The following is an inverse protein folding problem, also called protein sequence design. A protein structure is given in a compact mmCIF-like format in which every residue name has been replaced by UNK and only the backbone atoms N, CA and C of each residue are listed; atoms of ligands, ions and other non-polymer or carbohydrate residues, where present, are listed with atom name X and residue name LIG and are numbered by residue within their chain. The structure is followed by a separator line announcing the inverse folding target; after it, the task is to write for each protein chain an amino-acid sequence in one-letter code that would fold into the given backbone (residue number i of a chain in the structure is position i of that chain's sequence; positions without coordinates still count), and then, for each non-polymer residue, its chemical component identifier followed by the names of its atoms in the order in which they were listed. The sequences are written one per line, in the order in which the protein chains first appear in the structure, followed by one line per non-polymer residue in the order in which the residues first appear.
data_IF_073185808147
#
_entry.id   IF_073185808147
#
_cell.length_a   1.000
_cell.length_b   1.000
_cell.length_c   1.000
_cell.angle_alpha   90.00
_cell.angle_beta   90.00
_cell.angle_gamma   90.00
#
_symmetry.space_group_name_H-M   'P 1'
#
loop_
_entity.id
_entity.type
_entity.pdbx_description
1 polymer ?
#
# COMPACT_ATOMS: atom_id res chain seq x y z
N UNK A 1 -8.05 5.34 -13.38
CA UNK A 1 -8.10 6.60 -12.92
C UNK A 1 -10.03 6.74 -12.97
N UNK A 2 -10.71 6.36 -14.00
CA UNK A 2 -12.23 6.54 -14.64
C UNK A 2 -12.86 5.49 -13.96
N UNK A 3 -12.65 4.45 -13.78
CA UNK A 3 -13.56 3.06 -12.96
C UNK A 3 -13.86 3.53 -11.36
N UNK A 4 -12.73 4.37 -11.26
CA UNK A 4 -12.50 4.34 -9.28
C UNK A 4 -12.76 5.71 -8.94
N UNK A 5 -13.69 6.43 -10.39
CA UNK A 5 -14.18 8.13 -10.05
C UNK A 5 -13.04 9.23 -9.86
N UNK A 6 -11.32 8.81 -10.64
CA UNK A 6 -10.31 9.99 -10.41
C UNK A 6 -10.40 10.34 -11.78
N UNK A 7 -10.79 12.20 -11.57
CA UNK A 7 -10.94 12.97 -12.79
C UNK A 7 -8.87 12.65 -13.07
N UNK A 8 -8.77 13.11 -14.19
CA UNK A 8 -7.41 13.10 -15.16
C UNK A 8 -7.03 13.79 -14.24
N UNK A 9 -7.51 15.11 -14.26
CA UNK A 9 -7.07 16.65 -13.79
C UNK A 9 -6.27 16.61 -12.14
N UNK A 10 -7.21 15.76 -11.45
CA UNK A 10 -6.51 15.62 -10.32
C UNK A 10 -4.99 15.52 -9.87
N UNK A 11 -4.12 14.65 -11.25
CA UNK A 11 -2.68 14.58 -11.41
C UNK A 11 -2.14 15.46 -11.98
N UNK A 12 -2.64 16.81 -12.26
CA UNK A 12 -2.05 17.99 -13.05
C UNK A 12 -1.75 19.32 -11.64
N UNK A 13 -2.52 19.16 -11.20
CA UNK A 13 -2.73 20.26 -10.36
C UNK A 13 -2.34 20.58 -8.83
N UNK A 14 -1.51 18.84 -8.44
CA UNK A 14 -1.84 18.86 -6.91
C UNK A 14 -0.40 17.76 -7.38
N UNK A 15 1.20 18.27 -6.18
CA UNK A 15 2.36 17.38 -6.17
C UNK A 15 2.07 16.50 -4.60
N UNK A 16 2.63 15.34 -5.28
CA UNK A 16 2.35 13.93 -3.98
C UNK A 16 3.46 13.79 -3.78
N UNK A 17 3.70 13.90 -2.18
CA UNK A 17 4.73 13.89 -1.37
C UNK A 17 4.34 12.17 -0.53
N UNK A 18 5.39 11.30 -0.47
CA UNK A 18 5.19 10.28 0.24
C UNK A 18 5.90 9.85 1.28
N UNK A 19 5.41 10.39 2.40
CA UNK A 19 6.33 9.48 3.34
C UNK A 19 6.34 8.12 4.36
N UNK A 20 7.59 7.72 4.00
CA UNK A 20 7.40 6.49 5.15
C UNK A 20 8.32 6.71 5.93
N UNK A 21 7.74 6.27 7.47
CA UNK A 21 8.56 6.82 9.13
C UNK A 21 9.44 6.14 9.35
N UNK A 22 10.47 6.31 10.12
CA UNK A 22 11.64 5.96 10.83
C UNK A 22 12.08 6.21 9.59
N UNK A 23 12.74 7.38 9.01
CA UNK A 23 13.79 7.76 8.19
C UNK A 23 14.83 7.33 7.92
N UNK A 24 15.17 7.37 9.90
CA UNK A 24 16.74 7.08 9.68
C UNK A 24 17.24 5.28 9.84
N UNK A 25 16.20 4.59 9.43
CA UNK A 25 15.74 3.18 9.18
C UNK A 25 16.09 2.60 7.30
N UNK A 26 16.65 2.21 6.69
CA UNK A 26 16.95 1.75 5.31
C UNK A 26 15.78 0.97 5.13
N UNK A 27 14.93 1.50 4.09
CA UNK A 27 13.59 0.58 3.37
C UNK A 27 13.61 0.63 2.09
N UNK A 28 14.06 -0.56 2.20
CA UNK A 28 14.62 -1.27 0.48
C UNK A 28 13.77 -2.70 0.55
N UNK A 29 12.97 -2.76 -1.09
CA UNK A 29 11.96 -3.72 -1.58
C UNK A 29 11.02 -3.30 -1.95
N UNK A 30 10.42 -4.57 -3.04
CA UNK A 30 9.08 -3.52 -3.90
C UNK A 30 7.85 -3.96 -2.43
N UNK A 31 8.03 -4.69 -2.21
CA UNK A 31 6.84 -5.12 -0.88
C UNK A 31 5.84 -4.48 -0.24
N UNK A 32 6.01 -2.85 -0.54
CA UNK A 32 5.34 -2.29 0.04
C UNK A 32 4.39 -1.63 -0.76
N UNK A 33 4.39 -1.70 -2.26
CA UNK A 33 3.86 -1.15 -3.06
C UNK A 33 2.04 -1.15 -3.34
N UNK A 34 1.46 -1.97 -2.89
CA UNK A 34 0.44 -2.28 -2.90
C UNK A 34 -0.03 -1.37 -1.61
N UNK A 35 0.53 -1.39 -0.45
CA UNK A 35 0.41 -0.38 0.48
C UNK A 35 0.75 1.41 -0.14
N UNK A 36 1.55 1.59 -0.45
CA UNK A 36 1.49 2.55 -1.52
C UNK A 36 0.51 3.03 -2.07
N UNK A 37 0.14 1.86 -3.11
CA UNK A 37 -0.54 2.26 -3.85
C UNK A 37 -2.08 3.00 -3.53
N UNK A 38 -2.62 1.74 -2.17
CA UNK A 38 -3.68 2.17 -1.31
C UNK A 38 -4.02 3.76 -0.86
N UNK A 39 -2.67 3.79 -0.05
CA UNK A 39 -2.64 5.29 0.36
C UNK A 39 -2.65 6.17 -1.00
N UNK A 40 -2.10 6.24 -1.98
CA UNK A 40 -2.45 7.25 -3.25
C UNK A 40 -3.93 7.30 -3.68
N UNK A 41 -4.52 5.84 -3.47
CA UNK A 41 -5.94 5.83 -4.08
C UNK A 41 -6.90 6.26 -3.52
N UNK A 42 -6.69 6.54 -1.96
CA UNK A 42 -7.00 6.88 -1.18
C UNK A 42 -7.31 8.19 -1.02
N UNK A 43 -6.14 8.98 -1.22
CA UNK A 43 -5.73 10.62 -1.67
C UNK A 43 -6.90 11.14 -2.31
N UNK A 44 -6.84 10.63 -3.99
CA UNK A 44 -7.25 10.86 -4.64
C UNK A 44 -8.92 10.63 -4.95
N UNK A 45 -9.37 9.50 -4.43
CA UNK A 45 -10.49 8.72 -4.34
C UNK A 45 -11.54 9.60 -2.86
N UNK A 46 -11.14 10.42 -2.22
CA UNK A 46 -11.59 10.76 -0.88
C UNK A 46 -11.71 9.78 0.00
N UNK A 47 -11.53 8.75 -0.18
CA UNK A 47 -11.92 7.19 0.70
C UNK A 47 -11.02 6.82 1.63
N UNK A 48 -11.25 6.52 2.70
CA UNK A 48 -10.51 6.60 3.79
C UNK A 48 -10.12 4.84 3.56
N UNK A 49 -8.90 4.82 3.86
CA UNK A 49 -8.52 3.12 3.83
C UNK A 49 -8.47 2.57 5.51
N UNK A 50 -9.05 1.62 5.90
CA UNK A 50 -9.25 0.72 6.72
C UNK A 50 -8.20 0.39 7.59
N UNK A 51 -7.89 1.07 8.65
CA UNK A 51 -7.05 1.10 9.64
C UNK A 51 -6.20 -0.33 10.14
N UNK A 52 -7.14 -1.11 10.31
CA UNK A 52 -7.27 -2.33 10.83
C UNK A 52 -6.35 -3.24 10.02
N UNK A 53 -6.47 -3.13 8.80
CA UNK A 53 -6.25 -3.73 8.11
C UNK A 53 -3.93 -3.83 7.86
N UNK A 54 -3.53 -4.98 7.38
CA UNK A 54 -2.10 -4.82 7.07
C UNK A 54 -1.71 -5.49 5.71
N UNK A 55 -1.02 -4.48 5.09
CA UNK A 55 -1.30 -4.90 3.61
C UNK A 55 0.70 -5.16 3.10
N UNK A 56 0.73 -6.58 2.35
CA UNK A 56 2.11 -6.39 1.08
C UNK A 56 1.80 -7.19 0.36
N UNK A 57 2.70 -6.74 -0.74
CA UNK A 57 2.68 -7.13 -2.13
C UNK A 57 3.39 -6.07 -2.88
N UNK A 58 4.36 -6.73 -3.69
CA UNK A 58 4.89 -5.62 -4.71
C UNK A 58 3.65 -5.35 -6.04
N UNK A 59 3.45 -4.23 -6.70
CA UNK A 59 2.42 -4.02 -7.63
C UNK A 59 3.09 -3.86 -8.52
N UNK A 60 2.89 -4.19 -9.84
CA UNK A 60 3.28 -3.80 -11.59
C UNK A 60 2.79 -2.56 -11.93
N UNK A 61 2.81 -2.12 -13.31
CA UNK A 61 2.20 -1.11 -13.84
C UNK A 61 0.78 -1.82 -13.82
N UNK A 62 0.49 -2.78 -14.65
CA UNK A 62 -0.73 -3.32 -14.85
C UNK A 62 -1.71 -3.88 -13.58
N UNK A 63 -1.11 -3.73 -12.14
CA UNK A 63 -1.65 -3.69 -11.39
C UNK A 63 -1.77 -5.30 -10.97
N UNK A 64 -0.94 -5.87 -10.87
CA UNK A 64 -0.82 -7.49 -10.60
C UNK A 64 -0.06 -7.00 -9.13
N UNK A 65 -0.51 -7.80 -8.99
CA UNK A 65 -0.23 -7.53 -7.30
C UNK A 65 1.46 -9.47 -6.89
N UNK A 66 2.02 -9.36 -6.90
CA UNK A 66 3.26 -10.23 -6.88
C UNK A 66 4.00 -10.62 -5.91
N UNK A 67 3.95 -11.81 -5.46
CA UNK A 67 4.67 -12.52 -4.06
C UNK A 67 5.79 -11.84 -3.61
N UNK A 68 5.76 -11.68 -2.34
CA UNK A 68 6.92 -11.35 -1.52
C UNK A 68 7.59 -11.71 -0.69
N UNK A 69 8.77 -11.98 -0.24
CA UNK A 69 9.62 -12.63 1.07
C UNK A 69 9.17 -12.55 2.41
N UNK A 70 9.66 -13.25 3.56
CA UNK A 70 9.11 -12.59 4.45
C UNK A 70 7.71 -12.60 5.33
N UNK A 71 7.15 -14.20 4.59
CA UNK A 71 5.64 -13.61 5.29
C UNK A 71 5.55 -14.07 6.36
N UNK A 72 5.91 -14.80 7.39
CA UNK A 72 5.81 -15.58 8.49
C UNK A 72 6.46 -14.14 9.53
N UNK A 73 6.98 -13.38 8.95
CA UNK A 73 7.93 -12.22 10.25
C UNK A 73 6.65 -10.87 9.93
N UNK A 74 5.87 -11.00 8.12
CA UNK A 74 5.38 -9.94 8.52
C UNK A 74 3.60 -10.40 9.40
N UNK A 75 3.47 -11.28 8.94
CA UNK A 75 2.27 -11.66 9.57
C UNK A 75 2.49 -11.84 11.31
N UNK A 76 3.45 -12.18 11.77
CA UNK A 76 3.52 -12.41 13.27
C UNK A 76 3.95 -10.60 13.47
N UNK A 77 4.12 -9.82 13.07
CA UNK A 77 4.78 -8.48 13.13
C UNK A 77 2.82 -7.86 13.16
N UNK A 78 1.94 -8.05 12.40
CA UNK A 78 0.73 -7.93 12.39
C UNK A 78 0.03 -7.98 13.43
N UNK A 79 0.36 -9.18 13.91
CA UNK A 79 -0.19 -10.00 14.92
C UNK A 79 -0.06 -9.07 16.54
N UNK A 80 1.79 -8.89 16.77
CA UNK A 80 2.13 -8.21 17.09
C UNK A 80 1.44 -6.76 17.63
N UNK A 81 0.67 -6.28 16.88
CA UNK A 81 0.55 -4.91 16.85
C UNK A 81 -1.52 -5.24 16.51
N UNK A 82 -1.75 -6.30 17.35
CA UNK A 82 -2.54 -6.37 17.41
C UNK A 82 -3.70 -6.75 15.77
N UNK A 83 -3.32 -6.39 15.06
CA UNK A 83 -4.32 -6.46 13.39
C UNK A 83 -4.57 -7.31 13.50
N UNK A 84 -5.74 -8.10 13.41
CA UNK A 84 -6.39 -8.93 12.79
C UNK A 84 -6.50 -9.69 11.48
N UNK A 85 -6.25 -8.85 10.41
CA UNK A 85 -6.57 -8.89 8.71
C UNK A 85 -5.71 -8.31 8.23
N UNK A 86 -5.08 -9.55 7.63
CA UNK A 86 -3.45 -9.07 6.58
C UNK A 86 -3.73 -9.72 5.21
N UNK A 87 -3.19 -8.70 4.18
CA UNK A 87 -4.06 -9.31 2.78
C UNK A 87 -2.67 -9.71 2.17
N UNK A 88 -2.38 -10.96 1.39
CA UNK A 88 -1.66 -10.98 0.93
C UNK A 88 -1.19 -11.17 -0.30
N UNK A 89 -0.25 -11.37 -1.11
CA UNK A 89 -0.48 -11.99 -2.51
C UNK A 89 -0.77 -13.46 -2.59
N UNK A 90 -1.71 -13.32 -4.01
CA UNK A 90 -2.12 -14.63 -4.31
C UNK A 90 -1.01 -15.47 -4.98
N UNK A 91 -1.08 -16.40 -4.60
CA UNK A 91 0.00 -17.28 -4.83
C UNK A 91 0.02 -17.73 -6.53
#
# INVERSE_FOLDING_TARGET
AETVGIPEEAFKYWDLHIHVPAGAVPKDGPSAGVSLMSAIASIFTQRKVKGTIALTGEITLRGLVLPVGGIKEKVLAAKRAGIKQVFLPKN
#
